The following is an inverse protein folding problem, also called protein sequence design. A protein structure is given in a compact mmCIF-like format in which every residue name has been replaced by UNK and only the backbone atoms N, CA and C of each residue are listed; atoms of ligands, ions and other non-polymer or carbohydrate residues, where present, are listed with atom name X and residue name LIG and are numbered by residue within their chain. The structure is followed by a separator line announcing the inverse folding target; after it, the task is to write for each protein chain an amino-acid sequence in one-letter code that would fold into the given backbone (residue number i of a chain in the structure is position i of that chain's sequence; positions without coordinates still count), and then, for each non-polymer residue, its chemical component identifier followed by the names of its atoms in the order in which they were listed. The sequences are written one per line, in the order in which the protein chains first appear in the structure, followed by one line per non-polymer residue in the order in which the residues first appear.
data_IF_762556696745
#
_entry.id   IF_762556696745
#
_cell.length_a   1.000
_cell.length_b   1.000
_cell.length_c   1.000
_cell.angle_alpha   90.00
_cell.angle_beta   90.00
_cell.angle_gamma   90.00
#
_symmetry.space_group_name_H-M   'P 1'
#
loop_
_entity.id
_entity.type
_entity.pdbx_description
1 polymer ?
#
# COMPACT_ATOMS: atom_id res chain seq x y z
N UNK A 1 -7.67 10.23 -13.85
CA UNK A 1 -7.36 9.19 -13.20
C UNK A 1 -7.68 8.07 -13.72
N UNK A 2 -9.37 8.18 -14.39
CA UNK A 2 -9.73 6.65 -14.92
C UNK A 2 -8.77 6.65 -15.83
N UNK A 3 -8.54 7.95 -17.37
CA UNK A 3 -7.95 7.99 -18.46
C UNK A 3 -6.45 7.25 -18.42
N UNK A 4 -5.64 7.23 -17.54
CA UNK A 4 -4.34 6.90 -16.76
C UNK A 4 -4.59 5.03 -16.62
N UNK A 5 -5.30 4.95 -16.07
CA UNK A 5 -5.54 3.37 -15.85
C UNK A 5 -5.88 2.33 -17.39
N UNK A 6 -6.92 3.27 -17.94
CA UNK A 6 -7.17 2.72 -19.12
C UNK A 6 -6.06 2.29 -20.24
N UNK A 7 -4.93 3.80 -20.27
CA UNK A 7 -3.88 3.48 -21.22
C UNK A 7 -2.78 3.02 -20.70
N UNK A 8 -3.00 2.74 -19.46
CA UNK A 8 -1.87 1.39 -18.44
C UNK A 8 -2.52 -0.29 -19.36
N UNK A 9 -3.20 0.26 -19.66
CA UNK A 9 -4.18 -1.40 -20.04
C UNK A 9 -5.02 -2.07 -19.22
N UNK A 10 -5.44 -1.48 -17.50
CA UNK A 10 -5.90 -1.65 -16.75
C UNK A 10 -7.79 -1.50 -16.46
N UNK A 11 -8.17 -2.43 -16.07
CA UNK A 11 -9.80 -2.36 -15.21
C UNK A 11 -10.42 -1.87 -14.49
N UNK A 12 -11.12 -0.89 -14.41
CA UNK A 12 -11.61 -0.23 -13.31
C UNK A 12 -12.36 -0.82 -12.95
N UNK A 13 -12.19 -1.74 -11.11
CA UNK A 13 -13.72 -2.75 -10.83
C UNK A 13 -14.09 -2.11 -9.75
N UNK A 14 -15.51 -1.91 -9.90
CA UNK A 14 -16.48 -0.91 -8.68
C UNK A 14 -16.11 -1.87 -7.49
N UNK A 15 -16.28 -1.00 -6.18
CA UNK A 15 -16.25 -1.50 -4.95
C UNK A 15 -17.42 -0.65 -3.99
N UNK A 16 -18.10 -1.30 -3.68
CA UNK A 16 -19.21 -0.41 -2.69
C UNK A 16 -18.58 0.45 -1.49
N UNK A 17 -18.92 1.25 -0.85
CA UNK A 17 -18.78 1.99 -0.10
C UNK A 17 -18.49 1.20 1.30
N UNK A 18 -17.04 1.00 1.99
CA UNK A 18 -17.04 0.33 3.56
C UNK A 18 -17.36 -1.27 2.64
N UNK A 19 -16.82 -1.91 1.87
CA UNK A 19 -17.14 -3.34 1.54
C UNK A 19 -15.73 -4.63 1.50
N UNK A 20 -15.64 -4.37 3.04
CA UNK A 20 -14.63 -5.26 3.13
C UNK A 20 -14.07 -6.63 2.24
N UNK A 21 -15.47 -6.90 2.11
CA UNK A 21 -15.23 -8.49 1.90
C UNK A 21 -15.10 -8.71 0.70
N UNK A 22 -15.47 -7.53 -0.61
CA UNK A 22 -15.58 -7.24 -1.72
C UNK A 22 -14.15 -6.59 -2.50
N UNK A 23 -13.13 -6.18 -1.72
CA UNK A 23 -12.46 -5.94 -1.98
C UNK A 23 -10.52 -7.36 -1.79
N UNK A 24 -10.21 -7.37 -2.63
CA UNK A 24 -9.61 -8.59 -2.87
C UNK A 24 -8.15 -8.48 -2.44
N UNK A 25 -7.44 -7.57 -2.36
CA UNK A 25 -6.21 -7.14 -1.69
C UNK A 25 -6.05 -7.15 -0.67
N UNK A 26 -7.34 -7.57 0.17
CA UNK A 26 -7.29 -7.51 1.97
C UNK A 26 -6.70 -8.82 2.57
N UNK A 27 -7.16 -9.93 2.01
CA UNK A 27 -6.30 -10.88 2.93
C UNK A 27 -4.81 -11.11 2.23
N UNK A 28 -4.65 -10.85 0.79
CA UNK A 28 -2.77 -10.27 0.58
C UNK A 28 -2.11 -9.46 1.98
N UNK A 29 -3.03 -8.43 1.94
CA UNK A 29 -2.79 -6.97 3.14
C UNK A 29 -1.92 -7.60 4.65
N UNK A 30 -2.30 -9.10 5.17
CA UNK A 30 -1.60 -9.85 6.08
C UNK A 30 -0.91 -9.81 6.45
N UNK A 31 -0.84 -10.94 5.11
CA UNK A 31 0.66 -11.35 4.49
C UNK A 31 1.85 -10.00 4.72
N UNK A 32 1.50 -9.39 4.09
CA UNK A 32 2.58 -8.30 3.53
C UNK A 32 3.22 -7.29 4.91
N UNK A 33 1.74 -6.80 5.58
CA UNK A 33 2.19 -6.40 6.74
C UNK A 33 2.81 -7.24 7.80
N UNK A 34 3.05 -9.12 7.92
CA UNK A 34 3.76 -9.30 8.62
C UNK A 34 5.15 -9.50 8.17
N UNK A 35 5.40 -9.71 7.03
CA UNK A 35 6.61 -9.36 6.44
C UNK A 35 7.43 -8.53 6.72
N UNK A 36 6.50 -7.02 6.38
CA UNK A 36 7.27 -5.80 6.61
C UNK A 36 8.02 -5.89 7.88
N UNK A 37 7.01 -6.03 9.14
CA UNK A 37 7.03 -5.83 10.88
C UNK A 37 8.38 -6.68 11.04
N UNK A 38 8.71 -7.85 10.38
CA UNK A 38 9.74 -8.46 10.77
C UNK A 38 10.99 -7.89 10.72
N UNK A 39 10.88 -7.00 9.08
CA UNK A 39 12.03 -6.12 8.96
C UNK A 39 11.94 -4.96 9.15
N UNK A 40 11.33 -4.35 9.91
CA UNK A 40 11.01 -3.07 10.06
C UNK A 40 12.45 -2.92 11.58
N UNK A 41 11.84 -3.35 12.20
CA UNK A 41 13.41 -3.22 13.16
C UNK A 41 14.96 -2.94 12.31
N UNK A 42 15.08 -3.32 11.58
CA UNK A 42 16.27 -3.16 10.73
C UNK A 42 16.96 -1.85 10.48
N UNK A 43 15.75 -0.77 9.97
CA UNK A 43 15.81 0.17 9.85
C UNK A 43 15.33 1.16 10.27
N UNK A 44 16.21 2.38 10.28
CA UNK A 44 16.28 3.82 11.25
C UNK A 44 15.09 4.62 10.55
N UNK A 45 13.92 4.54 10.73
CA UNK A 45 13.00 5.85 10.53
C UNK A 45 13.18 6.96 11.09
N UNK A 46 14.36 7.07 12.13
CA UNK A 46 13.92 8.53 12.63
C UNK A 46 14.41 9.70 11.44
N UNK A 47 13.36 10.38 11.51
CA UNK A 47 13.12 11.59 10.60
C UNK A 47 13.82 12.48 10.57
N UNK A 48 14.14 12.74 12.21
CA UNK A 48 14.81 14.07 12.35
C UNK A 48 16.48 13.93 11.95
N UNK A 49 17.23 13.01 11.96
CA UNK A 49 18.36 12.41 11.45
C UNK A 49 18.51 12.81 9.96
N UNK A 50 17.03 13.31 9.00
CA UNK A 50 17.08 13.29 7.67
C UNK A 50 17.21 14.82 7.53
N UNK A 51 16.29 15.24 8.25
CA UNK A 51 16.05 16.87 8.14
C UNK A 51 17.22 17.71 8.77
N UNK A 52 18.48 17.44 9.37
CA UNK A 52 19.60 17.91 9.50
C UNK A 52 20.37 17.94 8.10
N UNK A 53 20.09 16.44 7.46
CA UNK A 53 21.40 16.76 6.47
C UNK A 53 20.82 17.68 5.32
N UNK A 54 20.22 18.52 4.83
CA UNK A 54 19.39 19.04 4.23
C UNK A 54 20.13 21.02 4.49
#
# INVERSE_FOLDING_TARGET
MRELIEKAGCELLFLPTYSPDFNPIKHWWHKEKTAIRKELPKYDFNLDKVVDAA
#
